data_IF_994583781822
#
_entry.id   IF_994583781822
#
_cell.length_a   1.000
_cell.length_b   1.000
_cell.length_c   1.000
_cell.angle_alpha   90.00
_cell.angle_beta   90.00
_cell.angle_gamma   90.00
#
_symmetry.space_group_name_H-M   'P 1'
#
loop_
_entity.id
_entity.type
_entity.pdbx_description
1 polymer ?
#
# COMPACT_ATOMS: atom_id res chain seq x y z
N UNK A 1 5.70 -14.54 -22.07
CA UNK A 1 6.28 -13.85 -20.46
C UNK A 1 5.51 -12.81 -20.26
N UNK A 2 5.01 -11.60 -21.12
CA UNK A 2 4.21 -9.75 -20.13
C UNK A 2 3.14 -10.33 -19.69
N UNK A 3 2.17 -11.55 -20.36
CA UNK A 3 1.05 -11.55 -19.78
C UNK A 3 1.02 -11.82 -18.03
N UNK A 4 2.05 -13.19 -18.09
CA UNK A 4 2.07 -13.64 -16.57
C UNK A 4 2.35 -12.61 -15.37
N UNK A 5 3.52 -11.72 -15.92
CA UNK A 5 3.53 -10.76 -15.42
C UNK A 5 2.73 -9.52 -14.62
N UNK A 6 2.04 -9.59 -15.54
CA UNK A 6 0.43 -8.67 -15.13
C UNK A 6 -0.61 -9.65 -14.31
N UNK A 7 -0.68 -10.60 -14.70
CA UNK A 7 -1.36 -11.38 -13.50
C UNK A 7 -1.10 -11.25 -12.10
N UNK A 8 0.19 -11.73 -12.04
CA UNK A 8 1.27 -11.92 -11.14
C UNK A 8 1.26 -10.25 -9.93
N UNK A 9 1.68 -9.44 -10.68
CA UNK A 9 1.51 -8.19 -10.36
C UNK A 9 -0.07 -8.09 -9.68
N UNK A 10 -1.10 -7.89 -10.37
CA UNK A 10 -2.39 -7.92 -9.93
C UNK A 10 -2.47 -9.12 -8.88
N UNK A 11 -2.62 -9.56 -8.32
CA UNK A 11 -2.82 -10.63 -7.59
C UNK A 11 -1.70 -10.13 -6.18
N UNK A 12 -0.72 -9.80 -6.45
CA UNK A 12 0.50 -9.61 -5.33
C UNK A 12 -0.02 -8.26 -4.84
N UNK A 13 -0.90 -7.28 -5.50
CA UNK A 13 -1.37 -6.02 -6.05
C UNK A 13 -2.46 -5.84 -4.91
N UNK A 14 -3.09 -6.61 -4.77
CA UNK A 14 -4.28 -6.83 -4.31
C UNK A 14 -4.21 -7.74 -2.54
N UNK A 15 -3.18 -8.41 -2.85
CA UNK A 15 -2.50 -9.10 -0.64
C UNK A 15 -1.91 -7.88 -0.34
N UNK A 16 -1.17 -7.03 -1.37
CA UNK A 16 0.02 -5.68 -0.46
C UNK A 16 -1.12 -4.90 -0.36
N UNK A 17 -1.86 -4.66 -0.94
CA UNK A 17 -2.71 -3.48 -1.57
C UNK A 17 -3.63 -3.14 0.29
N UNK A 18 -4.60 -4.69 0.73
CA UNK A 18 -5.32 -4.83 1.67
C UNK A 18 -4.48 -4.08 3.13
N UNK A 19 -3.24 -4.42 3.40
CA UNK A 19 -2.93 -4.59 4.68
C UNK A 19 -2.49 -3.24 4.65
N UNK A 20 -2.04 -2.38 3.43
CA UNK A 20 -1.76 -1.00 3.65
C UNK A 20 -2.94 0.08 3.71
N UNK A 21 -3.94 -0.43 2.74
CA UNK A 21 -5.39 0.40 2.97
C UNK A 21 -6.10 0.53 4.53
N UNK A 22 -5.79 -0.99 5.22
CA UNK A 22 -6.39 -0.69 6.61
C UNK A 22 -5.31 -0.76 7.98
N UNK A 23 -3.62 -0.03 7.52
CA UNK A 23 -2.46 0.41 7.91
C UNK A 23 -3.09 1.80 7.73
N UNK A 24 -3.45 2.55 6.74
CA UNK A 24 -3.42 3.72 6.90
C UNK A 24 -4.67 4.37 7.15
N UNK A 25 -5.67 3.17 6.93
CA UNK A 25 -6.81 3.85 7.48
C UNK A 25 -6.80 3.89 8.92
N UNK A 26 -6.36 2.79 10.48
CA UNK A 26 -6.28 2.98 11.04
C UNK A 26 -5.38 3.71 11.11
N UNK A 27 -4.42 3.97 11.04
CA UNK A 27 -3.85 5.23 11.22
C UNK A 27 -4.25 6.87 11.31
N UNK A 28 -5.08 6.62 10.28
CA UNK A 28 -5.77 7.73 10.25
C UNK A 28 -6.77 8.53 11.30
N UNK A 29 -7.17 7.24 11.74
CA UNK A 29 -8.21 6.99 12.87
C UNK A 29 -7.58 7.43 14.09
N UNK A 30 -6.36 6.58 14.47
CA UNK A 30 -5.95 7.27 15.85
C UNK A 30 -5.98 8.17 15.46
N UNK A 31 -5.10 8.91 14.81
CA UNK A 31 -4.73 10.59 14.58
C UNK A 31 -6.13 11.24 14.88
N UNK A 32 -6.89 10.83 13.72
CA UNK A 32 -8.41 11.40 14.37
C UNK A 32 -8.64 11.87 16.19
N UNK A 33 -8.77 10.40 16.26
CA UNK A 33 -9.54 10.00 17.28
C UNK A 33 -8.52 10.86 18.92
N UNK A 34 -7.10 11.05 18.66
CA UNK A 34 -6.30 11.63 19.40
C UNK A 34 -6.04 12.98 19.45
N UNK A 35 -6.07 13.88 18.22
CA UNK A 35 -5.81 15.01 17.71
C UNK A 35 -7.63 15.92 18.20
N UNK A 36 -8.30 15.28 17.58
CA UNK A 36 -9.74 15.52 17.59
C UNK A 36 -10.53 14.60 18.98
N UNK A 37 -10.76 15.89 20.10
CA UNK A 37 -11.24 16.04 21.41
C UNK A 37 -12.86 15.60 20.85
N UNK A 38 -13.12 14.52 20.29
CA UNK A 38 -14.57 13.34 20.24
C UNK A 38 -14.26 12.81 21.59
N UNK A 39 -15.04 12.91 22.62
CA UNK A 39 -15.19 11.97 23.42
C UNK A 39 -15.91 10.90 23.17
N UNK A 40 -14.71 10.23 22.68
CA UNK A 40 -15.65 9.03 22.33
C UNK A 40 -15.86 7.55 23.02
N UNK A 41 -14.98 7.75 24.15
CA UNK A 41 -14.84 6.99 24.93
C UNK A 41 -13.67 5.52 24.51
N UNK A 42 -13.27 5.90 23.03
CA UNK A 42 -12.74 4.43 22.56
C UNK A 42 -11.40 5.35 23.21
N UNK A 43 -10.62 4.53 23.51
CA UNK A 43 -8.79 4.67 24.14
C UNK A 43 -8.27 4.60 22.97
N UNK A 44 -7.61 5.85 22.24
CA UNK A 44 -6.55 5.83 21.55
C UNK A 44 -5.87 4.40 21.51
N UNK A 45 -4.89 4.13 22.71
CA UNK A 45 -4.28 2.76 22.69
C UNK A 45 -5.16 1.40 22.39
N UNK A 46 -6.23 1.39 22.20
CA UNK A 46 -6.80 0.11 21.14
C UNK A 46 -6.43 0.23 20.02
N UNK A 47 -6.75 1.53 19.80
CA UNK A 47 -6.82 1.93 18.31
C UNK A 47 -5.41 1.64 17.68
N UNK A 48 -4.54 2.05 18.37
CA UNK A 48 -2.98 1.69 18.05
C UNK A 48 -2.86 0.45 18.34
N UNK A 49 -3.21 -0.31 19.22
CA UNK A 49 -2.88 -1.96 19.31
C UNK A 49 -3.44 -2.33 18.07
N UNK A 50 -4.69 -2.25 17.51
CA UNK A 50 -4.95 -2.38 16.34
C UNK A 50 -4.19 -2.20 14.86
N UNK A 51 -3.83 -0.73 15.45
CA UNK A 51 -3.35 -0.18 13.68
C UNK A 51 -2.11 -0.87 13.69
N UNK A 52 -0.94 -0.64 14.92
CA UNK A 52 0.25 -1.92 14.97
C UNK A 52 0.25 -3.28 14.61
N UNK A 53 -0.87 -3.77 14.94
CA UNK A 53 -0.80 -5.15 14.71
C UNK A 53 -0.36 -6.12 15.97
N UNK A 54 -0.28 -5.62 17.32
CA UNK A 54 0.17 -6.03 17.93
C UNK A 54 -0.83 -7.17 18.70
N UNK A 55 -2.17 -7.17 18.44
CA UNK A 55 -3.19 -8.24 18.83
C UNK A 55 -2.54 -9.57 17.93
N UNK A 56 -1.54 -9.82 16.91
CA UNK A 56 -0.82 -10.84 16.15
C UNK A 56 0.55 -11.05 16.40
N UNK A 57 0.80 -9.66 17.23
CA UNK A 57 2.49 -10.24 17.36
C UNK A 57 3.43 -9.81 16.03
N UNK A 58 2.81 -9.69 14.65
CA UNK A 58 2.92 -9.28 13.66
C UNK A 58 3.47 -7.25 13.66
N UNK A 59 4.16 -6.91 14.56
CA UNK A 59 4.29 -5.47 14.53
C UNK A 59 5.23 -5.16 14.49
N UNK A 60 6.31 -5.91 14.27
CA UNK A 60 8.11 -5.58 13.62
C UNK A 60 7.78 -6.47 11.90
N UNK A 61 7.11 -7.25 11.40
CA UNK A 61 6.83 -8.18 10.38
C UNK A 61 5.99 -6.86 9.35
N UNK A 62 4.94 -6.84 9.75
CA UNK A 62 3.71 -6.29 9.12
C UNK A 62 3.94 -4.54 7.96
N UNK A 63 5.05 -3.81 9.23
CA UNK A 63 5.76 -2.89 8.43
C UNK A 63 6.45 -3.12 7.32
N UNK A 64 7.20 -3.69 7.90
CA UNK A 64 8.20 -4.46 6.41
C UNK A 64 8.05 -4.90 5.17
N UNK A 65 7.00 -5.43 5.31
CA UNK A 65 6.26 -6.75 4.25
C UNK A 65 5.16 -5.63 3.67
N UNK A 66 4.59 -4.49 4.15
CA UNK A 66 3.94 -3.33 3.69
C UNK A 66 4.81 -2.32 2.69
N UNK A 67 6.09 -2.19 3.36
CA UNK A 67 6.91 -1.19 2.78
C UNK A 67 7.53 -1.77 1.54
N UNK A 68 7.88 -3.13 1.64
CA UNK A 68 8.47 -4.17 0.55
C UNK A 68 7.83 -4.34 -0.39
N UNK A 69 6.80 -4.93 -0.18
CA UNK A 69 5.23 -4.69 -0.38
C UNK A 69 5.07 -3.60 -1.76
N UNK A 70 4.66 -2.33 -1.21
CA UNK A 70 4.47 -0.97 -1.69
C UNK A 70 5.80 -0.93 -2.90
N UNK A 71 7.02 -1.10 -2.42
CA UNK A 71 7.88 -0.79 -3.00
C UNK A 71 7.63 -1.22 -4.73
N UNK A 72 7.59 -2.48 -4.64
CA UNK A 72 7.85 -3.97 -5.42
C UNK A 72 6.50 -3.17 -6.16
N UNK A 73 5.51 -3.09 -6.00
CA UNK A 73 4.22 -2.80 -6.45
C UNK A 73 4.67 -1.89 -7.29
N UNK A 74 5.41 -0.74 -6.88
CA UNK A 74 5.48 0.66 -7.66
C UNK A 74 6.22 0.53 -8.90
N UNK A 75 7.45 -0.21 -8.37
CA UNK A 75 8.90 -0.76 -9.74
C UNK A 75 7.98 -1.30 -10.90
N UNK A 76 7.27 -2.43 -10.34
CA UNK A 76 6.39 -3.28 -11.70
C UNK A 76 5.73 -2.64 -11.69
N UNK A 77 4.42 -1.91 -11.54
CA UNK A 77 3.55 -0.72 -12.02
C UNK A 77 4.07 0.18 -12.49
N UNK A 78 4.80 0.87 -12.25
CA UNK A 78 5.79 2.17 -13.22
C UNK A 78 6.61 1.33 -14.54
N UNK A 79 7.13 0.01 -14.42
CA UNK A 79 7.77 -0.84 -15.50
C UNK A 79 6.32 -1.24 -16.63
N UNK A 80 5.34 -1.58 -15.71
CA UNK A 80 4.26 -1.90 -16.76
C UNK A 80 3.11 -1.06 -17.11
N UNK A 81 2.97 0.33 -17.05
CA UNK A 81 1.80 1.24 -17.36
C UNK A 81 2.66 1.70 -18.29
N UNK A 82 3.66 2.10 -19.18
CA UNK A 82 4.55 2.41 -19.83
C UNK A 82 4.71 3.95 -19.85
N UNK A 83 5.05 4.33 -18.42
CA UNK A 83 5.63 5.69 -18.13
C UNK A 83 6.62 6.20 -19.09
N UNK A 84 8.05 5.26 -19.18
CA UNK A 84 8.96 4.82 -19.52
C UNK A 84 8.78 5.11 -21.14
N UNK A 85 8.17 4.42 -21.59
CA UNK A 85 7.52 4.10 -23.04
C UNK A 85 7.34 5.64 -23.28
N UNK A 86 8.64 6.63 -23.34
CA UNK A 86 7.73 7.83 -24.31
C UNK A 86 8.10 7.76 -25.74
N UNK A 87 7.11 8.03 -26.11
CA UNK A 87 7.14 7.89 -27.89
C UNK A 87 8.10 8.03 -28.51
N UNK A 88 8.74 6.60 -29.43
CA UNK A 88 9.54 6.92 -30.49
C UNK A 88 8.67 6.60 -31.77
N UNK A 89 7.93 6.99 -32.27
CA UNK A 89 7.46 7.07 -33.30
C UNK A 89 6.60 8.18 -33.81
N UNK A 90 7.07 9.10 -34.71
CA UNK A 90 6.47 10.10 -35.90
C UNK A 90 7.36 10.86 -36.33
N UNK A 91 8.36 10.96 -37.03
CA UNK A 91 8.95 11.37 -37.80
C UNK A 91 9.76 10.30 -38.77
N UNK A 92 9.53 9.40 -39.53
CA UNK A 92 10.22 8.86 -41.16
C UNK A 92 8.45 8.56 -42.00
N UNK A 93 7.89 9.68 -42.74
CA UNK A 93 7.42 9.96 -43.47
C UNK A 93 8.30 10.96 -44.58
N UNK A 94 9.10 10.34 -45.17
CA UNK A 94 8.75 10.46 -46.87
C UNK A 94 9.15 11.23 -47.30
#
# INVERSE_FOLDING_TARGET
>A
MKKAFRKYHRVIGIIVCLPLLLTVLTGMLVTVVKEWPINTGISSNLMLKIHTGEILHLEAIYPILNGLGLIGLLVTGMSMSGLFNQRTNTIKRR
#
